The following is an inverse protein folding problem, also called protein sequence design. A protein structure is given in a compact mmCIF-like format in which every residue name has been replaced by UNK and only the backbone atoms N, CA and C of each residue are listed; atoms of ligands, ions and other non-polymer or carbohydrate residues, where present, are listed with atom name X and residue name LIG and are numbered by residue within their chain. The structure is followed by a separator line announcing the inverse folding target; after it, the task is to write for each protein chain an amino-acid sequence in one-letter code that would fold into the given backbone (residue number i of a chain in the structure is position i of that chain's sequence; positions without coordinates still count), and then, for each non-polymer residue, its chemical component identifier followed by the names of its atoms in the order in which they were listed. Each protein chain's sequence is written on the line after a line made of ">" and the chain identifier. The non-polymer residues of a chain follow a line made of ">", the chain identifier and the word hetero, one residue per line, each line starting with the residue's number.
data_IF_316103760778
#
_entry.id   IF_316103760778
#
_cell.length_a   1.000
_cell.length_b   1.000
_cell.length_c   1.000
_cell.angle_alpha   90.00
_cell.angle_beta   90.00
_cell.angle_gamma   90.00
#
_symmetry.space_group_name_H-M   'P 1'
#
loop_
_entity.id
_entity.type
_entity.pdbx_description
1 polymer ?
#
# COMPACT_ATOMS: atom_id res chain seq x y z
N UNK A 1 -18.80 23.40 4.90
CA UNK A 1 -19.76 23.12 3.67
C UNK A 1 -20.05 21.92 4.52
N UNK A 2 -21.30 21.17 4.09
CA UNK A 2 -21.51 19.38 4.58
C UNK A 2 -21.58 18.64 3.27
N UNK A 3 -21.55 17.17 3.85
CA UNK A 3 -21.08 16.18 2.97
C UNK A 3 -22.22 16.27 1.68
N UNK A 4 -24.23 16.29 1.64
CA UNK A 4 -24.86 16.36 1.66
C UNK A 4 -24.90 17.66 0.33
N UNK A 5 -24.38 18.53 0.44
CA UNK A 5 -24.50 19.89 -0.28
C UNK A 5 -23.08 19.44 -1.44
N UNK A 6 -22.08 18.91 -0.65
CA UNK A 6 -20.63 19.01 -1.40
C UNK A 6 -21.24 17.79 -2.82
N UNK A 7 -21.64 16.77 -2.10
CA UNK A 7 -21.88 15.64 -3.08
C UNK A 7 -22.69 16.10 -3.89
N UNK A 8 -23.96 17.08 -3.98
CA UNK A 8 -24.80 17.51 -5.05
C UNK A 8 -23.98 18.36 -6.24
N UNK A 9 -23.04 19.23 -5.50
CA UNK A 9 -22.27 19.97 -6.36
C UNK A 9 -21.88 18.86 -7.30
N UNK A 10 -21.10 18.13 -6.97
CA UNK A 10 -20.28 17.51 -7.82
C UNK A 10 -21.10 16.01 -8.78
N UNK A 11 -22.30 16.13 -8.32
CA UNK A 11 -22.96 14.55 -9.24
C UNK A 11 -23.56 15.93 -9.98
N UNK A 12 -23.81 17.20 -9.99
CA UNK A 12 -24.45 17.85 -11.08
C UNK A 12 -23.19 18.47 -12.09
N UNK A 13 -21.80 18.19 -11.94
CA UNK A 13 -21.03 18.62 -13.08
C UNK A 13 -20.31 17.37 -13.06
N UNK A 14 -20.06 16.31 -12.37
CA UNK A 14 -19.30 14.98 -12.98
C UNK A 14 -19.99 14.08 -12.89
N UNK A 15 -21.19 13.98 -12.38
CA UNK A 15 -22.47 12.88 -12.71
C UNK A 15 -22.80 12.18 -13.76
N UNK A 16 -22.53 13.16 -15.43
CA UNK A 16 -23.24 12.83 -16.44
C UNK A 16 -23.96 12.12 -16.48
N UNK A 17 -25.11 12.40 -15.76
CA UNK A 17 -26.52 11.73 -15.84
C UNK A 17 -26.85 10.84 -14.80
N UNK A 18 -25.76 9.95 -14.72
CA UNK A 18 -25.58 8.77 -13.27
C UNK A 18 -26.93 9.23 -12.31
N UNK A 19 -27.38 8.26 -11.87
CA UNK A 19 -28.16 8.09 -10.77
C UNK A 19 -27.79 8.07 -9.28
N UNK A 20 -28.66 8.62 -8.17
CA UNK A 20 -27.70 8.90 -6.74
C UNK A 20 -26.44 7.67 -6.54
N UNK A 21 -27.05 6.35 -6.30
CA UNK A 21 -26.26 5.05 -5.98
C UNK A 21 -25.49 5.13 -7.26
N UNK A 22 -25.07 5.50 -8.55
CA UNK A 22 -24.08 5.22 -9.43
C UNK A 22 -23.26 5.72 -9.05
N UNK A 23 -23.36 7.42 -9.31
CA UNK A 23 -22.34 8.68 -8.79
C UNK A 23 -21.92 8.32 -7.72
N UNK A 24 -22.86 7.69 -6.66
CA UNK A 24 -21.90 7.75 -5.50
C UNK A 24 -20.67 6.74 -5.63
N UNK A 25 -21.09 5.42 -5.89
CA UNK A 25 -19.64 4.44 -6.14
C UNK A 25 -19.02 5.03 -7.28
N UNK A 26 -19.08 5.70 -8.45
CA UNK A 26 -17.86 6.66 -8.96
C UNK A 26 -17.25 7.57 -8.04
N UNK A 27 -17.97 8.10 -7.42
CA UNK A 27 -17.39 9.18 -6.41
C UNK A 27 -16.35 8.27 -4.94
N UNK A 28 -16.67 7.33 -4.76
CA UNK A 28 -15.58 6.24 -3.97
C UNK A 28 -14.71 6.03 -4.91
N UNK A 29 -15.07 5.35 -6.55
CA UNK A 29 -13.70 5.14 -6.92
C UNK A 29 -12.82 6.23 -7.24
N UNK A 30 -13.20 7.13 -7.70
CA UNK A 30 -12.52 8.64 -7.41
C UNK A 30 -11.60 8.62 -6.52
N UNK A 31 -11.99 8.37 -5.32
CA UNK A 31 -11.04 8.57 -3.97
C UNK A 31 -10.45 7.32 -3.37
N UNK A 32 -10.73 6.34 -4.48
CA UNK A 32 -10.00 4.96 -3.75
C UNK A 32 -9.43 4.06 -5.14
N UNK A 33 -8.57 2.84 -5.04
CA UNK A 33 -8.04 2.49 -6.04
C UNK A 33 -8.68 0.87 -5.31
N UNK A 34 -9.66 1.25 -4.71
CA UNK A 34 -10.43 -0.75 -4.23
C UNK A 34 -12.01 -0.57 -5.37
N UNK A 35 -12.39 -1.08 -5.12
CA UNK A 35 -13.71 -1.21 -6.21
C UNK A 35 -14.92 -1.06 -4.85
N UNK A 36 -15.67 -0.02 -5.51
CA UNK A 36 -16.73 0.20 -4.71
C UNK A 36 -17.68 -0.82 -4.13
N UNK A 37 -18.17 -1.59 -4.49
CA UNK A 37 -19.07 -2.16 -4.28
C UNK A 37 -18.46 -3.28 -2.79
N UNK A 38 -17.25 -3.84 -3.00
CA UNK A 38 -16.11 -4.34 -1.62
C UNK A 38 -15.85 -3.36 -0.72
N UNK A 39 -15.91 -2.23 -0.95
CA UNK A 39 -15.94 -1.48 0.43
C UNK A 39 -16.98 -1.20 0.83
N UNK A 40 -18.23 -0.85 -0.20
CA UNK A 40 -19.64 -0.88 0.78
C UNK A 40 -20.12 -1.51 1.65
N UNK A 41 -19.48 -3.02 0.81
CA UNK A 41 -20.16 -4.42 1.74
C UNK A 41 -19.41 -4.81 2.84
N UNK A 42 -17.70 -4.52 2.85
CA UNK A 42 -16.75 -4.32 4.12
C UNK A 42 -17.04 -3.65 4.88
N UNK A 43 -18.08 -2.06 4.43
CA UNK A 43 -18.81 -0.94 5.47
C UNK A 43 -19.72 -2.13 6.67
N UNK A 44 -20.44 -3.08 6.25
CA UNK A 44 -21.43 -3.73 6.71
C UNK A 44 -22.92 -3.17 5.93
N UNK A 45 -22.91 -3.05 4.77
CA UNK A 45 -24.08 -2.60 3.89
C UNK A 45 -24.25 -3.76 3.24
N UNK A 46 -25.59 -4.01 3.06
CA UNK A 46 -25.66 -5.69 2.18
C UNK A 46 -26.06 -5.23 1.05
N UNK A 47 -25.98 -5.81 -0.03
CA UNK A 47 -26.19 -5.76 -1.51
C UNK A 47 -27.55 -5.13 -1.56
N UNK A 48 -28.42 -5.40 -1.16
CA UNK A 48 -29.99 -5.37 -1.66
C UNK A 48 -30.34 -4.37 -0.61
N UNK A 49 -29.47 -3.17 0.68
CA UNK A 49 -30.13 -2.82 1.00
C UNK A 49 -28.79 -1.19 0.25
N UNK A 50 -27.86 -1.28 -0.55
CA UNK A 50 -26.92 -0.83 -1.00
C UNK A 50 -27.77 0.46 -1.62
N UNK A 51 -28.51 1.07 -2.66
CA UNK A 51 -28.76 1.85 -3.32
C UNK A 51 -29.63 2.98 -2.47
N UNK A 52 -30.35 2.44 -1.39
CA UNK A 52 -31.22 2.95 -0.45
C UNK A 52 -30.64 3.81 0.83
N UNK A 53 -29.28 3.23 0.96
CA UNK A 53 -28.21 3.19 1.74
C UNK A 53 -27.41 4.79 1.26
N UNK A 54 -27.04 4.40 0.21
CA UNK A 54 -26.25 5.35 -0.80
C UNK A 54 -27.23 6.56 -0.42
N UNK A 55 -28.06 6.67 -0.97
CA UNK A 55 -29.41 7.42 -1.14
C UNK A 55 -29.43 8.55 0.20
N UNK A 56 -29.38 7.72 1.28
CA UNK A 56 -29.68 8.31 2.52
C UNK A 56 -28.80 9.45 2.90
N UNK A 57 -27.04 8.78 2.58
CA UNK A 57 -26.14 9.39 2.76
C UNK A 57 -26.33 10.67 2.21
N UNK A 58 -26.79 11.48 1.03
CA UNK A 58 -26.66 12.29 0.61
C UNK A 58 -28.11 13.23 0.88
N UNK A 59 -28.59 12.99 2.03
CA UNK A 59 -30.15 13.94 2.48
C UNK A 59 -29.42 14.65 3.56
N UNK A 60 -29.86 15.98 4.17
CA UNK A 60 -29.47 16.69 4.85
C UNK A 60 -29.67 16.02 6.43
N UNK A 61 -28.26 16.29 7.10
CA UNK A 61 -27.91 16.10 8.34
C UNK A 61 -27.66 14.94 8.61
N UNK A 62 -27.63 13.71 7.63
CA UNK A 62 -26.85 12.39 7.33
C UNK A 62 -25.77 11.90 6.88
N UNK A 63 -24.95 12.12 5.89
CA UNK A 63 -23.71 12.25 4.95
C UNK A 63 -23.55 10.50 5.67
N UNK A 64 -22.08 10.55 5.43
CA UNK A 64 -21.81 8.75 5.44
C UNK A 64 -21.33 8.96 6.92
N UNK A 65 -21.67 7.50 7.17
CA UNK A 65 -21.45 6.69 8.60
C UNK A 65 -19.81 6.74 8.99
N UNK A 66 -19.59 6.67 10.44
CA UNK A 66 -18.12 6.03 10.53
C UNK A 66 -17.74 5.18 10.28
N UNK A 67 -18.55 4.10 9.92
CA UNK A 67 -17.71 2.50 9.58
C UNK A 67 -17.64 2.79 8.02
N UNK A 68 -18.32 3.69 7.19
CA UNK A 68 -17.91 3.64 6.07
C UNK A 68 -16.78 4.59 5.87
N UNK A 69 -16.78 5.96 6.45
CA UNK A 69 -15.42 6.51 6.67
C UNK A 69 -14.24 6.16 6.93
N UNK A 70 -14.53 5.06 7.84
CA UNK A 70 -12.98 4.40 8.56
C UNK A 70 -12.92 2.79 7.48
N UNK A 71 -13.90 2.78 6.73
CA UNK A 71 -12.97 1.49 5.69
C UNK A 71 -12.44 2.50 4.62
N UNK A 72 -13.20 3.84 4.14
CA UNK A 72 -12.43 4.19 2.92
C UNK A 72 -10.96 5.42 3.53
N UNK A 73 -10.61 5.72 4.44
CA UNK A 73 -9.61 5.89 5.27
C UNK A 73 -8.08 5.55 4.86
N UNK A 74 -8.15 4.32 4.59
CA UNK A 74 -7.03 3.54 4.24
C UNK A 74 -6.79 3.40 2.98
N UNK A 75 -7.60 3.15 2.17
CA UNK A 75 -8.23 3.25 0.91
C UNK A 75 -7.75 4.42 -0.15
N UNK A 76 -7.71 5.88 1.18
CA UNK A 76 -7.76 7.14 -0.21
C UNK A 76 -6.47 7.19 -1.19
N UNK A 77 -7.24 7.67 -2.25
CA UNK A 77 -6.73 7.82 -3.37
C UNK A 77 -6.91 9.20 -3.94
N UNK A 78 -6.79 10.19 -3.37
CA UNK A 78 -7.42 11.49 -4.28
C UNK A 78 -6.71 11.99 -5.78
N UNK A 79 -5.85 11.78 -6.09
CA UNK A 79 -5.14 11.59 -7.50
C UNK A 79 -6.27 11.47 -8.65
N UNK A 80 -6.94 9.99 -8.22
CA UNK A 80 -8.28 9.81 -9.48
C UNK A 80 -8.77 10.92 -9.59
N UNK A 81 -9.40 11.05 -8.37
CA UNK A 81 -10.23 12.62 -8.46
C UNK A 81 -9.71 13.90 -8.83
N UNK A 82 -8.52 14.14 -8.48
CA UNK A 82 -8.06 15.19 -9.22
C UNK A 82 -7.84 15.04 -11.09
N UNK A 83 -7.55 13.43 -11.61
CA UNK A 83 -7.24 13.72 -12.71
C UNK A 83 -9.03 13.90 -13.85
N UNK A 84 -9.46 13.12 -12.44
CA UNK A 84 -11.25 13.25 -13.19
C UNK A 84 -11.89 15.06 -13.58
N UNK A 85 -11.33 15.58 -12.40
CA UNK A 85 -11.39 17.00 -12.58
C UNK A 85 -10.53 17.78 -13.31
N UNK A 86 -9.70 17.45 -13.98
CA UNK A 86 -9.24 18.37 -14.73
C UNK A 86 -8.80 17.65 -16.14
N UNK A 87 -9.68 16.26 -16.37
CA UNK A 87 -10.51 15.80 -17.69
C UNK A 87 -11.33 16.63 -18.46
N UNK A 88 -12.14 17.37 -17.55
CA UNK A 88 -13.15 18.09 -17.74
C UNK A 88 -13.37 19.53 -18.59
N UNK A 89 -14.05 19.87 -19.71
CA UNK A 89 -14.07 21.05 -20.22
C UNK A 89 -13.81 22.07 -19.14
N UNK A 90 -13.36 23.07 -19.74
CA UNK A 90 -13.06 24.38 -18.85
C UNK A 90 -14.25 24.86 -18.78
N UNK A 91 -15.17 25.11 -19.22
CA UNK A 91 -16.43 25.45 -18.94
C UNK A 91 -16.92 24.61 -17.46
N UNK A 92 -17.08 23.50 -17.84
CA UNK A 92 -17.98 22.38 -16.95
C UNK A 92 -16.75 23.11 -15.31
N UNK A 93 -15.37 23.27 -15.33
CA UNK A 93 -14.52 23.38 -14.39
C UNK A 93 -15.06 24.72 -13.90
N UNK A 94 -15.52 25.90 -14.53
CA UNK A 94 -15.44 27.31 -14.28
C UNK A 94 -17.21 27.20 -13.42
N UNK A 95 -17.83 26.54 -14.02
CA UNK A 95 -19.57 26.39 -13.32
C UNK A 95 -19.19 25.44 -12.27
N UNK A 96 -18.49 24.26 -11.79
CA UNK A 96 -18.22 24.04 -10.59
C UNK A 96 -17.96 24.84 -9.62
N UNK A 97 -16.50 25.53 -10.29
CA UNK A 97 -16.01 26.35 -9.30
C UNK A 97 -16.56 27.49 -8.62
N UNK A 98 -17.58 28.18 -9.88
CA UNK A 98 -17.93 29.01 -8.91
C UNK A 98 -19.47 28.76 -8.28
N UNK A 99 -19.95 27.39 -8.23
CA UNK A 99 -20.83 27.31 -7.40
C UNK A 99 -20.17 26.47 -5.99
N UNK A 100 -18.88 25.86 -5.79
CA UNK A 100 -18.54 26.12 -5.19
C UNK A 100 -17.84 27.51 -4.00
N UNK A 101 -17.88 28.35 -4.67
CA UNK A 101 -17.52 29.76 -3.92
C UNK A 101 -17.95 30.41 -3.43
N UNK A 102 -19.03 29.91 -3.49
CA UNK A 102 -20.40 30.52 -2.42
C UNK A 102 -20.16 29.83 -1.14
N UNK A 103 -19.35 28.99 -1.13
CA UNK A 103 -18.84 28.39 0.62
C UNK A 103 -17.91 27.70 0.83
N UNK A 104 -16.36 28.16 -0.26
CA UNK A 104 -15.27 27.61 -0.44
C UNK A 104 -14.67 28.76 -1.38
N UNK A 105 -14.64 30.06 -1.00
CA UNK A 105 -13.87 31.15 -1.69
C UNK A 105 -12.87 30.92 -2.41
N UNK A 106 -11.98 30.04 -1.49
CA UNK A 106 -10.34 29.92 -1.83
C UNK A 106 -10.19 28.81 -3.08
N UNK A 107 -11.47 28.73 -3.68
CA UNK A 107 -11.52 27.58 -4.60
C UNK A 107 -11.13 28.40 -6.06
N UNK A 108 -9.95 28.01 -6.82
CA UNK A 108 -10.38 28.64 -8.02
C UNK A 108 -10.21 27.74 -9.38
N UNK A 109 -10.10 28.35 -10.35
CA UNK A 109 -9.70 26.76 -11.50
C UNK A 109 -8.71 26.68 -11.56
N UNK A 110 -7.70 27.02 -11.26
CA UNK A 110 -6.21 26.67 -11.00
C UNK A 110 -5.94 26.17 -9.56
N UNK A 111 -7.14 25.57 -8.99
CA UNK A 111 -6.46 25.12 -7.32
C UNK A 111 -8.04 24.29 -7.59
N UNK A 112 -9.05 24.11 -8.31
CA UNK A 112 -10.32 22.97 -7.94
C UNK A 112 -10.04 21.80 -8.03
N UNK A 113 -8.78 21.03 -9.10
CA UNK A 113 -8.71 20.09 -9.29
C UNK A 113 -8.14 19.28 -7.78
N UNK A 114 -7.21 19.99 -6.82
CA UNK A 114 -6.76 19.75 -6.07
C UNK A 114 -7.75 20.02 -4.66
N UNK A 115 -8.10 21.35 -4.17
CA UNK A 115 -8.97 21.40 -3.08
C UNK A 115 -10.48 20.87 -3.26
N UNK A 116 -10.96 20.66 -4.40
CA UNK A 116 -12.40 19.57 -4.17
C UNK A 116 -11.93 18.20 -3.70
N UNK A 117 -11.28 17.44 -3.92
CA UNK A 117 -11.11 16.23 -3.33
C UNK A 117 -10.03 15.85 -2.15
N UNK A 118 -9.67 17.16 -1.40
CA UNK A 118 -9.56 17.67 0.10
C UNK A 118 -10.16 17.83 0.59
N UNK A 119 -11.10 18.30 -0.06
CA UNK A 119 -12.55 18.74 0.91
C UNK A 119 -12.97 17.10 1.49
N UNK A 120 -13.36 16.42 0.40
CA UNK A 120 -13.95 14.80 0.64
C UNK A 120 -12.94 13.98 1.66
N UNK A 121 -11.74 14.16 1.19
CA UNK A 121 -11.06 13.40 1.89
C UNK A 121 -11.15 14.01 3.89
N UNK A 122 -11.18 14.92 3.84
CA UNK A 122 -11.65 15.63 5.16
C UNK A 122 -12.75 15.41 5.53
N UNK A 123 -14.08 15.66 5.06
CA UNK A 123 -14.84 14.87 5.40
C UNK A 123 -14.85 13.13 6.07
N UNK A 124 -14.68 12.67 5.22
CA UNK A 124 -13.63 11.18 5.61
C UNK A 124 -12.89 11.14 7.06
N UNK A 125 -11.75 11.38 6.64
CA UNK A 125 -11.15 11.95 7.99
C UNK A 125 -11.86 12.29 9.57
N UNK A 126 -12.90 13.20 9.07
CA UNK A 126 -13.46 13.72 10.46
C UNK A 126 -14.71 13.03 10.81
N UNK A 127 -15.11 12.31 10.03
CA UNK A 127 -16.46 11.47 9.85
C UNK A 127 -15.34 9.88 10.81
N UNK A 128 -14.53 9.66 10.46
CA UNK A 128 -13.67 8.17 10.79
C UNK A 128 -13.19 8.61 12.09
N UNK A 129 -13.34 10.09 12.89
CA UNK A 129 -12.98 10.06 13.88
C UNK A 129 -11.25 10.80 14.37
N UNK A 130 -10.64 11.37 12.98
CA UNK A 130 -9.31 11.52 13.49
C UNK A 130 -9.54 12.93 13.63
N UNK A 131 -8.25 13.38 13.91
CA UNK A 131 -7.76 14.91 14.61
C UNK A 131 -7.68 16.11 12.97
N UNK A 132 -8.82 16.54 13.13
CA UNK A 132 -8.66 17.81 11.80
C UNK A 132 -7.18 18.47 11.93
N UNK A 133 -6.72 18.60 11.18
CA UNK A 133 -5.39 19.43 11.20
C UNK A 133 -5.91 21.08 10.63
N UNK A 134 -5.58 21.69 11.13
CA UNK A 134 -6.00 23.48 10.35
C UNK A 134 -5.02 23.51 9.69
N UNK A 135 -5.19 24.37 8.29
CA UNK A 135 -4.53 25.12 7.66
C UNK A 135 -2.74 24.99 8.14
N UNK A 136 -3.05 25.94 9.02
CA UNK A 136 -1.58 26.60 9.62
C UNK A 136 -1.00 24.83 9.76
N UNK A 137 -1.32 24.10 10.41
CA UNK A 137 -0.79 23.07 10.69
C UNK A 137 -0.73 22.13 9.80
N UNK A 138 -1.45 21.90 8.55
CA UNK A 138 -0.68 21.41 7.30
C UNK A 138 0.26 22.02 6.57
N UNK A 139 0.22 23.26 6.63
CA UNK A 139 1.67 24.01 6.27
C UNK A 139 2.70 23.38 6.96
N UNK A 140 2.96 23.28 8.52
CA UNK A 140 3.95 23.25 9.37
C UNK A 140 4.10 21.37 8.80
N UNK A 141 3.41 20.57 8.61
CA UNK A 141 3.82 19.50 8.23
C UNK A 141 4.11 19.49 7.24
N UNK A 142 3.96 19.85 6.03
CA UNK A 142 4.66 20.05 4.79
C UNK A 142 5.64 20.87 4.97
N UNK A 143 6.11 21.43 5.44
CA UNK A 143 7.23 22.79 5.70
C UNK A 143 8.42 21.93 6.53
N UNK A 144 7.75 20.95 7.41
CA UNK A 144 9.19 20.16 8.07
C UNK A 144 9.19 19.04 6.76
N UNK A 145 8.24 18.16 6.42
CA UNK A 145 8.41 17.45 4.94
C UNK A 145 9.53 18.08 4.31
N UNK A 146 9.53 19.29 3.39
CA UNK A 146 10.33 19.48 2.66
C UNK A 146 11.93 19.96 3.12
N UNK A 147 12.10 20.06 4.61
CA UNK A 147 13.20 20.54 4.87
C UNK A 147 14.05 19.23 5.33
N UNK A 148 13.23 17.88 5.89
CA UNK A 148 13.94 16.16 5.36
C UNK A 148 14.08 15.84 4.14
N UNK A 149 12.96 16.05 3.17
CA UNK A 149 13.15 15.79 1.86
C UNK A 149 14.65 16.78 0.84
N UNK A 150 14.92 18.05 1.16
CA UNK A 150 16.00 18.78 0.47
C UNK A 150 17.37 17.32 1.63
N UNK A 151 17.28 17.07 2.57
CA UNK A 151 18.22 16.04 3.06
C UNK A 151 18.50 14.52 2.75
N UNK A 152 17.45 14.13 2.69
CA UNK A 152 17.32 12.83 2.61
C UNK A 152 16.28 12.60 1.44
N UNK A 153 15.96 13.16 0.67
CA UNK A 153 14.29 12.65 0.19
C UNK A 153 15.02 11.68 -1.25
N UNK A 154 15.81 11.97 -2.28
CA UNK A 154 16.34 10.66 -2.90
C UNK A 154 16.99 9.76 -2.20
N UNK A 155 17.79 9.45 -0.99
CA UNK A 155 17.71 8.78 -0.76
C UNK A 155 16.87 7.76 -0.20
N UNK A 156 15.77 8.09 0.57
CA UNK A 156 14.55 7.55 1.12
C UNK A 156 13.97 6.93 -0.21
N UNK A 157 13.88 7.81 -1.21
CA UNK A 157 12.69 7.28 -2.34
C UNK A 157 13.23 5.96 -3.05
N UNK A 158 14.71 6.39 -3.39
CA UNK A 158 15.68 4.67 -3.25
C UNK A 158 15.54 4.19 -3.14
N UNK A 159 15.11 4.14 -1.71
CA UNK A 159 15.10 2.86 -0.73
C UNK A 159 13.93 1.99 -0.32
N UNK A 160 13.00 3.06 -0.56
CA UNK A 160 11.61 2.83 -1.49
C UNK A 160 10.88 2.76 -2.20
N UNK A 161 11.94 2.14 -3.59
CA UNK A 161 11.76 1.70 -4.88
C UNK A 161 10.53 2.78 -5.32
N UNK A 162 10.74 4.10 -5.11
CA UNK A 162 9.92 5.34 -5.53
C UNK A 162 8.32 4.82 -5.33
N UNK A 163 8.26 4.01 -4.22
CA UNK A 163 6.78 3.71 -3.32
C UNK A 163 6.38 4.27 -2.58
N UNK A 164 4.87 4.59 -2.20
CA UNK A 164 4.93 4.61 -1.02
C UNK A 164 4.70 3.68 0.30
N UNK A 165 5.17 3.88 1.57
CA UNK A 165 6.07 3.14 2.04
C UNK A 165 4.86 2.73 3.56
N UNK A 166 3.59 3.54 3.07
CA UNK A 166 2.70 3.10 3.70
C UNK A 166 2.03 2.01 4.22
N UNK A 167 1.69 1.55 5.41
CA UNK A 167 0.94 0.27 5.20
C UNK A 167 -0.22 -0.12 4.81
N UNK A 168 -0.38 -0.65 3.26
CA UNK A 168 -1.12 -0.74 2.46
C UNK A 168 -1.32 -0.11 1.35
N UNK A 169 -0.62 0.97 1.34
CA UNK A 169 -0.39 1.90 -0.05
C UNK A 169 0.85 1.34 -0.79
N UNK A 170 0.66 1.83 -2.07
CA UNK A 170 1.78 1.22 -2.96
C UNK A 170 2.08 2.19 -4.33
N UNK A 171 1.51 3.38 -3.80
CA UNK A 171 1.11 4.33 -5.08
C UNK A 171 2.86 4.89 -5.46
N UNK A 172 2.75 4.81 -6.85
CA UNK A 172 4.30 5.73 -6.96
C UNK A 172 4.17 6.99 -6.74
N UNK A 173 5.49 7.37 -5.92
CA UNK A 173 5.77 8.93 -5.56
C UNK A 173 6.74 9.76 -6.39
N UNK A 174 6.95 9.02 -7.81
CA UNK A 174 7.34 9.63 -9.41
C UNK A 174 6.03 9.83 -9.91
N UNK A 175 5.82 10.75 -10.24
CA UNK A 175 4.30 10.90 -11.20
C UNK A 175 4.82 10.72 -12.48
N UNK A 176 4.24 10.38 -13.54
CA UNK A 176 4.99 11.01 -15.22
C UNK A 176 3.53 11.31 -15.84
N UNK A 177 3.50 12.86 -17.01
CA UNK A 177 3.01 13.85 -17.28
C UNK A 177 3.55 13.95 -18.36
N UNK A 178 3.33 12.85 -19.37
CA UNK A 178 3.69 12.43 -20.75
C UNK A 178 5.20 12.72 -20.89
N UNK A 179 6.28 13.52 -20.86
CA UNK A 179 7.71 13.13 -20.53
C UNK A 179 8.14 13.67 -19.67
N UNK A 180 7.49 14.22 -18.56
CA UNK A 180 7.87 15.02 -17.48
C UNK A 180 7.61 14.37 -16.68
N UNK A 181 8.69 14.01 -15.41
CA UNK A 181 8.30 13.23 -14.13
C UNK A 181 8.60 14.40 -13.03
N UNK A 182 7.41 14.11 -12.06
CA UNK A 182 7.34 14.76 -11.08
C UNK A 182 7.42 14.17 -9.29
N UNK A 183 8.08 14.61 -8.29
CA UNK A 183 8.06 13.83 -7.40
C UNK A 183 6.54 14.18 -6.53
N UNK A 184 5.87 13.63 -5.97
CA UNK A 184 4.48 13.31 -5.37
C UNK A 184 4.78 12.89 -4.25
N UNK A 185 5.37 13.03 -3.23
CA UNK A 185 6.29 12.31 -2.06
C UNK A 185 6.25 13.16 -0.98
N UNK A 186 6.06 12.90 0.28
CA UNK A 186 6.11 13.29 1.56
C UNK A 186 7.16 12.65 2.43
N UNK A 187 8.03 13.44 3.45
CA UNK A 187 9.03 12.73 4.90
C UNK A 187 8.26 12.89 5.25
N UNK A 188 8.29 11.94 6.34
CA UNK A 188 8.05 11.50 7.74
C UNK A 188 8.82 10.97 8.91
N UNK A 189 8.93 11.61 9.90
CA UNK A 189 9.35 10.62 11.01
C UNK A 189 8.37 9.70 11.67
N UNK A 190 9.04 8.25 11.77
CA UNK A 190 8.06 7.05 12.30
C UNK A 190 7.90 7.33 13.54
N UNK A 191 8.78 7.83 14.27
CA UNK A 191 8.63 8.40 15.77
C UNK A 191 8.96 9.50 15.76
N UNK A 192 8.06 10.18 16.64
CA UNK A 192 7.98 12.04 16.47
C UNK A 192 8.53 12.11 17.42
N UNK A 193 9.13 11.65 18.95
CA UNK A 193 9.88 12.03 19.43
C UNK A 193 11.09 11.50 19.45
N UNK A 194 11.79 11.08 18.28
CA UNK A 194 13.49 10.75 17.72
C UNK A 194 13.64 11.48 17.31
N UNK A 195 15.16 11.73 16.44
CA UNK A 195 15.87 11.97 15.79
C UNK A 195 15.24 11.75 14.05
N UNK A 196 15.73 13.07 13.21
CA UNK A 196 15.36 12.56 11.87
C UNK A 196 16.54 12.63 10.87
N UNK A 197 16.98 10.78 11.28
CA UNK A 197 18.14 10.19 11.09
C UNK A 197 16.88 8.98 9.79
N UNK A 198 17.92 8.65 9.06
CA UNK A 198 17.78 7.95 8.13
C UNK A 198 16.48 6.50 8.28
N UNK A 199 16.94 6.01 9.50
CA UNK A 199 16.70 5.02 10.12
C UNK A 199 15.60 5.08 10.57
N UNK A 200 14.54 6.33 10.92
CA UNK A 200 13.79 7.31 11.64
C UNK A 200 12.43 7.81 10.31
N UNK A 201 13.17 8.31 9.32
CA UNK A 201 12.59 8.46 8.07
C UNK A 201 11.70 7.72 7.69
N UNK A 202 10.53 8.08 6.58
CA UNK A 202 10.04 7.27 5.62
C UNK A 202 9.50 8.17 4.52
N UNK A 203 9.31 7.42 3.23
CA UNK A 203 8.61 8.71 2.47
C UNK A 203 6.75 7.94 2.06
N UNK A 204 6.31 8.86 2.15
CA UNK A 204 4.72 8.80 1.93
C UNK A 204 4.16 9.53 0.96
N UNK A 205 3.05 8.77 0.30
CA UNK A 205 2.01 9.93 -0.74
C UNK A 205 1.45 10.96 0.25
N UNK A 206 1.09 11.65 -0.71
CA UNK A 206 0.28 13.36 0.36
C UNK A 206 -0.83 12.83 1.36
N UNK A 207 -1.69 11.85 0.45
CA UNK A 207 -2.75 11.72 1.46
C UNK A 207 -2.23 10.60 2.52
N UNK A 208 -1.39 9.68 2.50
CA UNK A 208 -0.97 9.09 3.48
C UNK A 208 -0.40 9.67 4.51
N UNK A 209 0.70 10.56 4.02
CA UNK A 209 1.24 11.86 5.03
C UNK A 209 0.20 11.93 5.97
N UNK A 210 -1.18 12.88 5.60
CA UNK A 210 -1.74 13.73 6.06
C UNK A 210 -2.37 12.56 7.20
N UNK A 211 -2.72 11.14 6.65
CA UNK A 211 -3.40 10.46 7.29
C UNK A 211 -3.16 9.81 8.60
N UNK A 212 -1.48 9.69 8.35
CA UNK A 212 -0.25 9.24 9.43
C UNK A 212 -0.08 10.77 10.50
N UNK A 213 0.07 11.84 10.20
CA UNK A 213 0.14 12.99 10.82
C UNK A 213 -1.62 12.65 11.80
N UNK A 214 -2.42 12.62 11.11
CA UNK A 214 -3.57 12.97 12.21
C UNK A 214 -3.90 11.08 13.52
N UNK A 215 -2.99 10.44 12.86
CA UNK A 215 -3.35 8.99 13.16
C UNK A 215 -1.70 7.98 13.32
N UNK A 216 -1.37 8.86 14.63
CA UNK A 216 0.13 8.40 14.71
C UNK A 216 0.04 6.95 16.14
N UNK A 217 -0.91 5.93 16.21
CA UNK A 217 -1.11 5.38 17.48
C UNK A 217 -0.03 4.31 16.98
N UNK A 218 0.54 3.54 18.12
CA UNK A 218 1.08 2.77 18.33
C UNK A 218 1.20 1.61 17.27
N UNK A 219 0.18 1.02 17.19
CA UNK A 219 -0.02 0.05 15.99
C UNK A 219 1.04 0.48 14.84
N UNK A 220 0.39 1.73 14.19
CA UNK A 220 0.98 1.96 12.90
C UNK A 220 2.27 2.42 12.71
N UNK A 221 2.64 3.20 13.91
CA UNK A 221 4.44 3.38 14.36
C UNK A 221 5.10 1.92 14.10
N UNK A 222 4.72 0.77 14.60
CA UNK A 222 5.14 -0.85 14.72
C UNK A 222 5.14 -0.91 13.28
N UNK A 223 3.96 -0.61 12.47
CA UNK A 223 3.80 -1.17 11.28
C UNK A 223 5.14 -0.58 10.48
N UNK A 224 4.73 0.91 10.49
CA UNK A 224 5.99 1.73 9.76
C UNK A 224 7.06 1.19 9.97
N UNK A 225 7.62 1.08 11.53
CA UNK A 225 8.70 0.62 11.86
C UNK A 225 9.73 -0.91 11.25
N UNK A 226 8.58 -1.65 11.09
CA UNK A 226 8.81 -2.87 10.30
C UNK A 226 8.86 -2.67 8.54
N UNK A 227 8.41 -2.04 8.09
CA UNK A 227 8.15 -1.35 6.52
C UNK A 227 9.97 -1.36 6.40
N UNK A 228 10.12 -0.25 7.17
CA UNK A 228 11.19 0.76 7.21
C UNK A 228 12.58 -0.87 7.35
N UNK A 229 12.49 -1.35 8.40
CA UNK A 229 13.27 -2.52 8.43
C UNK A 229 13.57 -3.34 7.16
N UNK A 230 12.75 -3.67 6.50
CA UNK A 230 12.78 -4.19 5.31
C UNK A 230 13.54 -4.01 3.78
N UNK A 231 13.20 -2.28 4.42
CA UNK A 231 13.47 -1.16 3.03
C UNK A 231 14.67 -1.01 3.17
N UNK A 232 15.78 -0.98 4.91
CA UNK A 232 16.60 -0.88 4.94
C UNK A 232 17.45 -2.28 4.73
N UNK A 233 17.29 -3.21 4.71
CA UNK A 233 17.74 -4.57 4.54
C UNK A 233 17.74 -5.27 3.28
N UNK A 234 16.91 -4.40 2.19
CA UNK A 234 16.50 -4.51 1.02
C UNK A 234 18.22 -4.18 0.28
N UNK A 235 17.90 -2.27 0.67
CA UNK A 235 19.12 -1.67 0.07
C UNK A 235 20.13 -2.27 0.29
N UNK A 236 20.70 -2.27 1.93
CA UNK A 236 22.08 -2.49 2.36
C UNK A 236 22.20 -3.98 1.16
N UNK A 237 21.58 -4.79 0.59
CA UNK A 237 22.09 -5.94 0.39
C UNK A 237 22.15 -5.70 -1.48
N UNK A 238 21.43 -4.93 -1.99
CA UNK A 238 21.27 -4.62 -3.33
C UNK A 238 22.56 -4.01 -3.76
N UNK A 239 22.78 -3.22 -2.56
CA UNK A 239 24.11 -1.83 -2.80
C UNK A 239 25.56 -2.99 -3.11
N UNK A 240 25.67 -4.16 -3.17
CA UNK A 240 27.14 -5.48 -3.26
C UNK A 240 26.75 -6.13 -3.61
N UNK A 241 25.79 -6.91 -4.41
CA UNK A 241 25.31 -7.80 -5.47
C UNK A 241 25.23 -7.47 -6.88
N UNK A 242 26.14 -8.34 -7.33
CA UNK A 242 25.92 -8.74 -8.77
C UNK A 242 25.81 -9.75 -9.10
N UNK A 243 24.85 -10.44 -10.30
CA UNK A 243 24.10 -11.07 -10.68
C UNK A 243 24.87 -12.05 -11.23
N UNK A 244 26.21 -12.72 -11.02
CA UNK A 244 27.23 -13.97 -10.47
C UNK A 244 26.85 -14.24 -9.30
N UNK A 245 26.79 -13.06 -8.29
CA UNK A 245 26.62 -13.57 -6.99
C UNK A 245 25.53 -13.94 -6.52
N UNK A 246 24.19 -13.17 -7.20
CA UNK A 246 22.73 -13.54 -6.94
C UNK A 246 22.67 -15.49 -6.98
N UNK A 247 23.21 -15.63 -8.19
CA UNK A 247 23.35 -17.12 -8.77
C UNK A 247 23.91 -17.85 -7.34
N UNK A 248 24.75 -17.83 -7.11
CA UNK A 248 25.61 -18.25 -6.10
C UNK A 248 24.49 -18.33 -4.48
N UNK A 249 24.22 -16.84 -4.10
CA UNK A 249 23.60 -16.69 -3.26
C UNK A 249 22.16 -17.92 -2.94
N UNK A 250 21.45 -17.95 -4.23
CA UNK A 250 20.22 -18.58 -4.37
C UNK A 250 21.28 -20.15 -4.09
N UNK A 251 22.17 -20.41 -4.90
CA UNK A 251 22.35 -21.91 -4.43
C UNK A 251 22.56 -22.31 -3.43
N UNK A 252 23.57 -21.51 -2.59
CA UNK A 252 24.14 -21.60 -1.08
C UNK A 252 22.62 -21.68 -0.60
N UNK A 253 21.40 -20.64 -0.59
CA UNK A 253 20.11 -21.09 0.64
C UNK A 253 19.56 -22.47 0.28
N UNK A 254 19.58 -22.60 -1.09
CA UNK A 254 18.51 -23.75 -1.50
C UNK A 254 19.78 -25.09 -1.07
N UNK A 255 21.06 -25.33 -1.09
CA UNK A 255 21.30 -26.34 -1.25
C UNK A 255 21.45 -26.19 0.80
N UNK A 256 21.60 -25.11 1.24
CA UNK A 256 21.73 -25.47 2.93
C UNK A 256 20.22 -25.82 2.92
N UNK A 257 18.71 -25.01 2.94
CA UNK A 257 17.85 -25.61 2.97
C UNK A 257 17.49 -27.03 2.71
N UNK A 258 18.39 -27.59 1.67
CA UNK A 258 17.86 -29.32 1.17
C UNK A 258 18.85 -29.93 2.69
N UNK A 259 19.61 -29.61 3.43
CA UNK A 259 20.27 -30.39 4.35
C UNK A 259 19.18 -30.08 6.10
N UNK A 260 18.82 -28.81 6.20
CA UNK A 260 17.88 -28.88 7.21
C UNK A 260 16.72 -29.79 7.08
N UNK A 261 16.58 -30.16 8.46
CA UNK A 261 15.78 -31.33 8.44
C UNK A 261 14.73 -30.65 9.30
N UNK A 262 13.27 -30.64 9.34
CA UNK A 262 11.92 -30.38 9.83
C UNK A 262 11.02 -31.38 9.58
N UNK A 263 10.28 -30.82 10.97
CA UNK A 263 9.99 -32.59 11.73
C UNK A 263 8.31 -32.75 10.57
N UNK A 264 8.43 -34.07 9.97
CA UNK A 264 7.08 -34.33 9.28
C UNK A 264 5.82 -34.77 9.78
N UNK A 265 4.79 -34.22 8.68
CA UNK A 265 3.55 -34.02 8.92
C UNK A 265 2.61 -34.15 7.41
N UNK A 266 1.80 -35.22 7.04
CA UNK A 266 1.02 -35.89 5.78
C UNK A 266 0.05 -34.69 5.26
N UNK A 267 -0.02 -34.39 3.87
CA UNK A 267 -0.47 -33.20 3.19
C UNK A 267 -0.83 -34.11 1.91
N UNK A 268 -2.64 -33.06 1.20
CA UNK A 268 -2.76 -33.42 -0.19
C UNK A 268 -3.18 -31.70 -0.87
N UNK A 269 -2.77 -31.73 -2.16
CA UNK A 269 -2.83 -30.69 -3.20
C UNK A 269 -3.55 -30.05 -3.51
N UNK A 270 -4.09 -28.98 -3.62
CA UNK A 270 -4.61 -28.12 -4.21
C UNK A 270 -3.97 -26.24 -4.23
N UNK A 271 -4.02 -25.64 -5.92
CA UNK A 271 -3.34 -24.48 -5.85
C UNK A 271 -4.40 -23.84 -6.11
N UNK A 272 -4.00 -22.08 -4.95
CA UNK A 272 -4.59 -20.77 -5.39
C UNK A 272 -3.82 -19.79 -5.37
N UNK A 273 -4.42 -18.84 -6.10
CA UNK A 273 -3.70 -17.06 -6.64
C UNK A 273 -3.23 -16.42 -5.18
N UNK A 274 -1.81 -15.46 -5.72
CA UNK A 274 -1.23 -15.00 -4.72
C UNK A 274 -2.07 -14.02 -4.04
N UNK A 275 -2.81 -13.77 -4.99
CA UNK A 275 -4.38 -11.98 -4.10
C UNK A 275 -4.81 -12.61 -2.81
N UNK A 276 -5.38 -14.29 -2.73
CA UNK A 276 -5.87 -14.74 -1.67
C UNK A 276 -5.15 -15.12 -0.44
N UNK A 277 -3.27 -14.58 -0.69
CA UNK A 277 -2.47 -15.27 0.28
C UNK A 277 -1.84 -14.50 1.06
N UNK A 278 -1.36 -13.13 0.27
CA UNK A 278 -1.01 -12.03 1.01
C UNK A 278 -2.62 -10.64 0.19
N UNK A 279 -3.02 -10.73 1.41
CA UNK A 279 -3.93 -9.07 1.37
C UNK A 279 -3.32 -8.54 1.13
N UNK A 280 -3.81 -7.45 -0.20
CA UNK A 280 -2.79 -6.31 -0.43
C UNK A 280 -3.66 -5.42 0.24
N UNK A 281 -4.92 -5.19 0.61
CA UNK A 281 -5.92 -4.51 1.45
C UNK A 281 -4.71 -4.68 2.67
N UNK A 282 -3.97 -5.13 3.53
CA UNK A 282 -3.76 -6.05 5.20
C UNK A 282 -2.15 -5.64 5.04
N UNK A 283 -1.00 -5.73 3.01
CA UNK A 283 0.39 -5.59 3.00
C UNK A 283 0.26 -5.48 1.57
N UNK A 284 0.27 -4.58 1.01
CA UNK A 284 0.41 -4.56 -0.05
C UNK A 284 2.03 -3.65 -0.56
N UNK A 285 2.89 -3.58 0.39
CA UNK A 285 4.02 -3.15 0.35
C UNK A 285 4.88 -4.47 0.37
N UNK A 286 4.72 -5.39 1.25
CA UNK A 286 5.24 -6.61 1.24
C UNK A 286 4.65 -7.56 -0.08
N UNK A 287 3.25 -7.37 -0.86
CA UNK A 287 2.99 -8.00 -1.93
C UNK A 287 3.74 -7.22 -3.26
N UNK A 288 4.09 -6.09 -3.12
CA UNK A 288 5.22 -5.42 -4.48
C UNK A 288 6.16 -5.71 -3.91
N UNK A 289 7.01 -5.66 -2.79
CA UNK A 289 8.44 -6.08 -2.81
C UNK A 289 8.17 -7.96 -2.77
N UNK A 290 7.71 -8.60 -2.84
CA UNK A 290 7.71 -10.21 -3.17
C UNK A 290 7.48 -9.61 -4.85
N UNK A 291 6.31 -9.19 -5.22
CA UNK A 291 6.15 -9.16 -6.77
C UNK A 291 7.41 -8.78 -7.40
N UNK A 292 8.06 -7.84 -7.02
CA UNK A 292 9.31 -7.13 -7.62
C UNK A 292 10.31 -8.24 -7.65
N UNK A 293 10.57 -8.08 -6.75
CA UNK A 293 11.74 -9.32 -6.63
C UNK A 293 11.74 -10.78 -6.78
N UNK A 294 10.72 -11.32 -7.10
CA UNK A 294 10.17 -12.31 -7.97
C UNK A 294 10.03 -12.12 -9.29
N UNK A 295 9.46 -10.87 -10.28
CA UNK A 295 9.02 -10.51 -11.04
C UNK A 295 10.43 -10.40 -12.16
N UNK A 296 11.67 -9.84 -11.42
CA UNK A 296 12.92 -9.75 -11.66
C UNK A 296 13.98 -11.08 -11.37
N UNK A 297 13.30 -11.58 -10.48
CA UNK A 297 14.42 -13.16 -10.52
C UNK A 297 14.05 -14.56 -10.41
N UNK A 298 12.20 -14.51 -11.09
CA UNK A 298 11.70 -16.06 -10.57
C UNK A 298 12.20 -16.76 -11.75
N UNK A 299 12.36 -16.42 -12.89
CA UNK A 299 13.35 -17.51 -14.02
C UNK A 299 14.66 -17.57 -13.58
N UNK A 300 15.31 -17.00 -12.80
CA UNK A 300 16.48 -17.51 -12.56
C UNK A 300 16.57 -18.60 -11.35
N UNK A 301 15.60 -17.94 -10.53
CA UNK A 301 15.64 -18.87 -9.14
C UNK A 301 15.08 -20.33 -9.74
N UNK A 302 14.26 -20.15 -10.43
CA UNK A 302 13.77 -21.59 -11.31
C UNK A 302 14.98 -22.26 -12.30
N UNK A 303 15.10 -22.03 -12.94
CA UNK A 303 16.34 -22.60 -13.39
C UNK A 303 17.39 -23.16 -12.72
N UNK A 304 17.50 -22.34 -11.65
CA UNK A 304 18.81 -22.44 -10.94
C UNK A 304 18.32 -23.87 -10.13
N UNK A 305 16.63 -23.82 -9.69
CA UNK A 305 16.15 -25.22 -8.58
C UNK A 305 15.95 -26.16 -9.66
N UNK A 306 15.72 -26.01 -10.86
CA UNK A 306 15.57 -27.17 -12.21
C UNK A 306 16.84 -27.75 -12.27
N UNK A 307 18.04 -27.43 -12.27
CA UNK A 307 19.29 -27.30 -12.39
C UNK A 307 20.04 -28.49 -11.26
N UNK A 308 19.88 -27.75 -10.27
CA UNK A 308 20.19 -27.92 -8.95
C UNK A 308 19.78 -29.78 -8.48
N UNK A 309 18.38 -29.49 -8.88
CA UNK A 309 17.67 -30.85 -8.88
C UNK A 309 17.87 -32.04 -9.62
N UNK A 310 17.86 -31.72 -11.25
CA UNK A 310 18.56 -32.76 -12.27
C UNK A 310 19.56 -33.08 -11.86
N UNK A 311 20.49 -32.60 -11.12
CA UNK A 311 22.11 -32.60 -10.50
C UNK A 311 22.02 -33.68 -9.19
N UNK A 312 21.33 -33.40 -8.84
CA UNK A 312 20.72 -34.62 -7.49
C UNK A 312 21.04 -33.92 -6.31
N UNK A 313 21.62 -32.24 -6.43
CA UNK A 313 22.14 -31.51 -5.21
C UNK A 313 21.49 -30.96 -4.40
N UNK A 314 20.10 -30.66 -4.78
CA UNK A 314 18.88 -30.59 -3.67
C UNK A 314 18.11 -31.38 -4.35
N UNK A 315 16.54 -31.67 -3.35
CA UNK A 315 15.88 -32.44 -3.12
C UNK A 315 14.41 -31.26 -3.52
N UNK A 316 14.17 -30.86 -4.70
CA UNK A 316 13.45 -29.89 -4.73
C UNK A 316 11.77 -29.97 -3.84
N UNK A 317 11.10 -31.25 -3.66
CA UNK A 317 10.14 -31.72 -2.98
C UNK A 317 10.28 -31.48 -1.85
N UNK A 318 11.09 -31.65 -1.31
CA UNK A 318 11.71 -31.94 0.05
C UNK A 318 12.00 -30.55 0.65
N UNK A 319 12.51 -29.32 -0.08
CA UNK A 319 12.28 -27.92 0.01
C UNK A 319 11.17 -27.43 0.29
N UNK A 320 10.43 -27.58 -0.77
CA UNK A 320 8.81 -27.22 -0.82
C UNK A 320 8.19 -27.50 0.09
N UNK A 321 8.53 -28.85 0.73
CA UNK A 321 7.89 -29.33 1.66
C UNK A 321 8.27 -28.66 3.30
N UNK A 322 9.65 -28.66 3.62
CA UNK A 322 9.78 -27.57 4.82
C UNK A 322 9.15 -26.35 4.37
N UNK A 323 9.20 -25.49 3.26
CA UNK A 323 8.93 -24.04 3.51
C UNK A 323 7.10 -23.79 3.97
N UNK A 324 6.45 -25.11 3.39
CA UNK A 324 5.12 -25.28 3.50
C UNK A 324 4.64 -25.19 5.63
N UNK A 325 6.13 -26.40 6.06
CA UNK A 325 5.49 -26.18 7.76
C UNK A 325 6.02 -25.52 8.20
N UNK A 326 7.04 -24.25 8.04
CA UNK A 326 7.15 -23.28 8.57
C UNK A 326 6.08 -22.00 8.58
N UNK A 327 5.31 -22.06 7.29
CA UNK A 327 4.50 -21.05 6.86
C UNK A 327 3.28 -21.71 7.90
N UNK A 328 2.37 -22.82 7.53
CA UNK A 328 1.88 -23.06 8.39
C UNK A 328 1.66 -23.18 10.01
N UNK A 329 2.78 -23.55 10.46
CA UNK A 329 2.65 -23.31 11.84
C UNK A 329 3.12 -22.02 12.40
N UNK A 330 3.20 -20.59 11.63
CA UNK A 330 3.51 -19.41 12.00
C UNK A 330 1.84 -18.72 11.76
N UNK A 331 1.03 -19.25 10.93
CA UNK A 331 -0.33 -18.99 10.88
C UNK A 331 -1.03 -19.67 11.12
N UNK A 332 -1.01 -21.24 12.03
CA UNK A 332 -1.50 -21.60 13.05
C UNK A 332 -1.81 -20.74 14.54
N UNK A 333 -0.33 -20.25 14.40
CA UNK A 333 0.02 -19.52 15.84
C UNK A 333 -0.24 -17.84 15.78
N UNK A 334 -1.34 -17.27 14.35
CA UNK A 334 -2.16 -16.03 14.16
C UNK A 334 -0.91 -15.26 14.34
N UNK A 335 -0.20 -15.21 13.77
CA UNK A 335 1.11 -13.80 12.92
C UNK A 335 -0.12 -13.69 11.67
N UNK A 336 0.63 -12.01 12.03
CA UNK A 336 0.27 -11.89 10.52
C UNK A 336 1.02 -12.17 9.42
N UNK A 337 0.99 -11.79 7.96
CA UNK A 337 1.64 -12.39 6.91
C UNK A 337 3.02 -11.61 6.73
N UNK A 338 3.06 -10.35 7.20
CA UNK A 338 4.85 -9.61 7.28
C UNK A 338 5.33 -10.10 8.48
N UNK A 339 4.68 -10.35 9.80
CA UNK A 339 5.43 -11.20 10.70
C UNK A 339 5.86 -13.08 10.33
N UNK A 340 4.89 -13.54 9.83
CA UNK A 340 5.31 -14.66 8.70
C UNK A 340 6.35 -14.73 8.37
N UNK A 341 6.55 -13.51 7.13
CA UNK A 341 7.42 -13.79 6.48
C UNK A 341 9.05 -13.21 6.96
N UNK A 342 9.11 -12.38 7.48
CA UNK A 342 10.19 -11.79 8.63
C UNK A 342 10.36 -12.87 9.57
N UNK A 343 9.61 -13.82 9.94
CA UNK A 343 10.33 -14.77 11.11
C UNK A 343 10.85 -16.01 9.73
N UNK A 344 10.21 -16.54 8.28
CA UNK A 344 10.78 -17.42 7.80
C UNK A 344 12.13 -16.66 7.39
N UNK A 345 11.96 -15.23 6.65
CA UNK A 345 13.61 -14.92 6.26
C UNK A 345 14.74 -15.22 7.15
N UNK A 346 14.22 -15.03 8.58
CA UNK A 346 15.17 -15.06 10.00
C UNK A 346 15.66 -16.01 9.91
N UNK A 347 14.97 -17.05 10.11
CA UNK A 347 15.05 -18.94 10.22
C UNK A 347 16.08 -19.52 8.88
N UNK A 348 16.05 -18.42 7.95
CA UNK A 348 16.89 -18.86 6.74
C UNK A 348 18.14 -18.24 6.92
N UNK A 349 18.45 -17.14 7.23
CA UNK A 349 19.27 -16.42 7.31
C UNK A 349 20.19 -16.50 8.28
N UNK A 350 19.82 -17.53 9.22
CA UNK A 350 20.50 -18.03 10.55
C UNK A 350 20.73 -19.26 9.91
N UNK A 351 19.84 -19.84 9.61
CA UNK A 351 20.13 -21.18 9.29
C UNK A 351 20.89 -22.00 7.93
N UNK A 352 21.39 -20.44 6.86
CA UNK A 352 21.90 -20.48 5.73
C UNK A 352 23.67 -19.66 5.83
N UNK A 353 23.55 -18.98 6.39
CA UNK A 353 24.32 -18.00 7.05
C UNK A 353 24.47 -16.69 5.55
N UNK A 354 23.70 -17.07 4.58
CA UNK A 354 23.24 -16.14 3.47
C UNK A 354 22.63 -14.91 3.53
N UNK A 355 22.84 -13.93 2.84
CA UNK A 355 22.75 -12.52 3.11
C UNK A 355 21.10 -12.96 2.92
N UNK A 356 20.21 -11.54 3.80
CA UNK A 356 18.46 -11.53 3.89
C UNK A 356 17.82 -11.46 2.94
N UNK A 357 18.58 -10.75 1.83
CA UNK A 357 17.99 -10.49 0.47
C UNK A 357 18.38 -11.85 0.12
N UNK A 358 19.09 -12.99 -0.20
CA UNK A 358 18.83 -14.21 -0.85
C UNK A 358 17.66 -14.97 -0.15
N UNK A 359 17.67 -14.76 1.16
CA UNK A 359 16.51 -15.84 1.76
C UNK A 359 15.45 -15.14 1.44
N UNK A 360 14.83 -13.70 1.34
CA UNK A 360 13.82 -12.76 0.88
C UNK A 360 13.15 -13.25 -0.41
N UNK A 361 14.35 -13.62 -1.19
CA UNK A 361 14.33 -13.85 -2.34
C UNK A 361 13.60 -15.33 -2.39
N UNK A 362 14.03 -16.09 -2.18
CA UNK A 362 13.90 -17.64 -2.38
C UNK A 362 12.63 -17.62 -1.01
N UNK A 363 12.06 -17.04 0.33
CA UNK A 363 10.77 -17.12 0.71
C UNK A 363 9.74 -16.23 -0.17
N UNK A 364 10.18 -15.35 -1.18
CA UNK A 364 9.26 -14.65 -2.02
C UNK A 364 9.05 -15.44 -3.45
N UNK A 365 9.93 -16.34 -3.76
CA UNK A 365 9.87 -17.45 -5.03
C UNK A 365 8.59 -18.34 -4.57
N UNK A 366 9.17 -18.97 -3.54
CA UNK A 366 7.88 -20.10 -2.54
C UNK A 366 6.61 -19.46 -2.33
N UNK A 367 6.86 -18.29 -2.16
CA UNK A 367 5.03 -17.36 -1.59
C UNK A 367 4.50 -17.51 -3.19
N UNK A 368 5.23 -16.85 -4.27
CA UNK A 368 4.74 -16.88 -5.78
C UNK A 368 4.30 -17.94 -5.92
N UNK A 369 4.99 -19.24 -6.08
CA UNK A 369 4.79 -20.39 -6.91
C UNK A 369 3.71 -21.35 -5.94
N UNK A 370 3.15 -20.86 -4.87
CA UNK A 370 2.15 -21.63 -4.68
C UNK A 370 2.96 -22.83 -3.51
N UNK A 371 3.84 -23.25 -3.46
CA UNK A 371 4.47 -24.53 -2.89
C UNK A 371 4.69 -24.39 -1.20
N UNK A 372 4.25 -23.50 -0.42
CA UNK A 372 4.28 -23.21 1.03
C UNK A 372 2.85 -23.07 1.87
N UNK A 373 1.65 -23.03 1.08
CA UNK A 373 1.09 -22.54 1.63
C UNK A 373 -0.36 -23.67 1.67
N UNK A 374 -0.71 -23.71 2.37
CA UNK A 374 -2.12 -24.27 2.60
C UNK A 374 -2.59 -23.70 4.47
#
# INVERSE_FOLDING_TARGET
>A
MDFPTYFRILKKYLGDGATIPEFFRELIEMITDDDAEDLISASGITSDKADSTLISYTKPKRGITKKMASQLLYSINSSNMQDAIESRPDETIQLLVDEFNSYCPDITVDNASQRIPEIFVEFIREKAGMAISTAVQKASFIAQSNQLKKQYGQFLLTEANNCCAFPGCDRPLILTRGNLAAENYEVSLIENDKKPEPLNLIVLCPDCFLTYQADSRKKIVTSLKNIKKILVSAQSSQQQISDLKIDNGIISVLTSLNKLKFDEYDISYDPKQLTEKISPEKNRTLYQMVKNQVIDNYLTIQKIIISLDKQGKIDYEEIQYQMRSMYKKLKAAKHDNLAIFNTIVKKLHKATLQDVYFCQMIVSFFIQKCEVLE
#
